data_IF_657694915780
#
_entry.id   IF_657694915780
#
_cell.length_a   1.000
_cell.length_b   1.000
_cell.length_c   1.000
_cell.angle_alpha   90.00
_cell.angle_beta   90.00
_cell.angle_gamma   90.00
#
_symmetry.space_group_name_H-M   'P 1'
#
loop_
_entity.id
_entity.type
_entity.pdbx_description
1 polymer ?
#
# COMPACT_ATOMS: atom_id res chain seq x y z
N UNK A 1 25.97 -19.38 -4.86
CA UNK A 1 24.54 -20.18 -6.52
C UNK A 1 23.85 -18.95 -5.51
N UNK A 2 24.03 -17.89 -5.72
CA UNK A 2 22.80 -16.89 -5.19
C UNK A 2 22.51 -15.41 -6.14
N UNK A 3 23.99 -15.23 -7.50
CA UNK A 3 23.51 -14.75 -8.42
C UNK A 3 22.45 -14.19 -9.36
N UNK A 4 22.06 -15.07 -9.38
CA UNK A 4 21.23 -15.15 -10.77
C UNK A 4 19.84 -13.74 -10.94
N UNK A 5 19.54 -13.41 -9.37
CA UNK A 5 18.72 -12.58 -9.28
C UNK A 5 19.24 -10.84 -9.49
N UNK A 6 20.63 -10.67 -9.81
CA UNK A 6 21.45 -9.86 -9.53
C UNK A 6 21.97 -9.06 -10.83
N UNK A 7 22.19 -10.01 -11.85
CA UNK A 7 23.21 -9.40 -13.17
C UNK A 7 22.67 -8.10 -13.75
N UNK A 8 21.59 -7.71 -13.70
CA UNK A 8 21.08 -6.32 -14.47
C UNK A 8 21.68 -4.69 -13.67
N UNK A 9 22.25 -3.81 -14.37
CA UNK A 9 22.43 -3.06 -13.65
C UNK A 9 21.23 -2.19 -13.04
N UNK A 10 20.72 -1.81 -11.85
CA UNK A 10 19.66 -1.66 -11.04
C UNK A 10 20.09 0.31 -10.74
N UNK A 11 19.18 0.73 -11.93
CA UNK A 11 18.85 2.49 -11.44
C UNK A 11 19.73 3.22 -10.61
N UNK A 12 21.14 3.89 -10.77
CA UNK A 12 21.90 4.25 -9.89
C UNK A 12 21.28 5.39 -8.71
N UNK A 13 19.68 6.20 -9.34
CA UNK A 13 19.07 6.64 -7.84
C UNK A 13 18.56 5.72 -6.82
N UNK A 14 18.29 4.11 -7.47
CA UNK A 14 17.61 3.52 -6.08
C UNK A 14 18.52 3.02 -5.59
N UNK A 15 20.29 3.04 -5.91
CA UNK A 15 20.69 2.18 -5.10
C UNK A 15 21.53 3.79 -4.59
N UNK A 16 21.07 4.57 -4.83
CA UNK A 16 21.48 6.10 -3.78
C UNK A 16 20.86 5.63 -2.60
N UNK A 17 18.75 5.38 -3.12
CA UNK A 17 18.14 5.69 -1.66
C UNK A 17 18.13 4.43 -0.68
N UNK A 18 19.08 3.75 -1.36
CA UNK A 18 19.03 2.35 -0.70
C UNK A 18 20.56 2.47 0.51
N UNK A 19 21.37 3.09 -0.14
CA UNK A 19 22.68 3.56 0.44
C UNK A 19 22.61 4.10 1.84
N UNK A 20 21.97 5.28 1.51
CA UNK A 20 21.39 6.56 2.10
C UNK A 20 20.51 5.81 3.45
N UNK A 21 19.83 5.03 2.96
CA UNK A 21 18.74 3.61 3.94
C UNK A 21 19.99 3.39 4.87
N UNK A 22 20.90 2.86 4.51
CA UNK A 22 21.69 1.66 4.95
C UNK A 22 22.78 2.44 6.13
N UNK A 23 23.34 3.66 5.51
CA UNK A 23 23.86 4.65 6.72
C UNK A 23 23.44 5.42 7.91
N UNK A 24 21.60 5.46 7.93
CA UNK A 24 20.92 5.77 8.85
C UNK A 24 20.02 4.31 10.22
N UNK A 25 20.56 4.55 11.09
CA UNK A 25 20.26 3.68 12.00
C UNK A 25 18.22 3.75 11.89
N UNK A 26 17.83 2.93 11.93
CA UNK A 26 16.06 2.75 12.01
C UNK A 26 15.82 3.02 13.45
N UNK A 27 14.99 4.05 13.27
CA UNK A 27 14.65 5.07 14.33
C UNK A 27 12.93 4.71 14.19
N UNK A 28 12.53 4.91 15.16
CA UNK A 28 10.87 5.08 15.54
C UNK A 28 9.81 5.74 14.52
N UNK A 29 10.49 7.25 14.17
CA UNK A 29 9.75 8.11 12.93
C UNK A 29 9.99 7.29 11.75
N UNK A 30 10.57 6.40 11.65
CA UNK A 30 10.74 5.70 10.10
C UNK A 30 9.79 4.55 10.19
N UNK A 31 9.19 3.95 11.22
CA UNK A 31 8.21 2.90 11.11
C UNK A 31 7.51 3.17 11.05
N UNK A 32 6.03 2.44 9.66
CA UNK A 32 5.70 2.74 9.30
C UNK A 32 4.18 1.37 9.53
N UNK A 33 3.12 1.74 9.39
CA UNK A 33 1.98 0.61 9.51
C UNK A 33 0.92 0.35 8.37
N UNK A 34 0.84 -1.29 8.27
CA UNK A 34 -0.36 -1.37 7.26
C UNK A 34 -1.33 -2.43 8.32
N UNK A 35 -2.66 -2.32 7.84
CA UNK A 35 -3.23 -3.28 8.22
C UNK A 35 -3.19 -5.25 7.50
N UNK A 36 -2.82 -6.16 8.43
CA UNK A 36 -2.25 -7.15 7.67
C UNK A 36 -3.02 -7.68 6.42
N UNK A 37 -3.97 -7.76 6.14
CA UNK A 37 -5.29 -7.74 5.15
C UNK A 37 -4.43 -7.00 3.43
N UNK A 38 -4.23 -6.19 4.09
CA UNK A 38 -3.69 -5.23 3.40
C UNK A 38 -2.70 -5.38 3.06
N UNK A 39 -1.64 -6.16 3.41
CA UNK A 39 -0.27 -6.54 3.35
C UNK A 39 -0.34 -7.93 2.36
N UNK A 40 -1.56 -8.78 2.28
CA UNK A 40 -1.92 -10.16 1.31
C UNK A 40 -2.86 -9.61 -0.07
N UNK A 41 -3.62 -8.75 0.33
CA UNK A 41 -4.60 -8.74 -0.78
C UNK A 41 -4.61 -7.37 -0.81
N UNK A 42 -3.93 -6.39 -1.86
CA UNK A 42 -3.92 -5.32 -2.72
C UNK A 42 -4.51 -4.47 -3.49
N UNK A 43 -4.79 -3.16 -3.55
CA UNK A 43 -5.46 -2.47 -4.52
C UNK A 43 -5.40 -2.81 -6.17
N UNK A 44 -6.37 -2.73 -6.56
CA UNK A 44 -5.82 -2.71 -8.54
C UNK A 44 -4.53 -1.89 -8.50
N UNK A 45 -4.07 -2.20 -9.60
CA UNK A 45 -2.26 -1.81 -9.91
C UNK A 45 -3.32 -0.76 -11.39
N UNK A 46 -4.25 -0.73 -11.84
CA UNK A 46 -4.71 0.16 -13.20
C UNK A 46 -6.08 -0.02 -12.70
N UNK A 47 -6.72 1.40 -13.52
CA UNK A 47 -8.06 1.74 -13.25
C UNK A 47 -8.96 0.60 -13.44
N UNK A 48 -9.39 -0.40 -13.05
CA UNK A 48 -10.30 -1.63 -13.41
C UNK A 48 -11.31 -1.22 -14.36
N UNK A 49 -11.98 0.21 -14.21
CA UNK A 49 -13.35 0.82 -15.02
C UNK A 49 -14.28 -0.16 -14.28
N UNK A 50 -14.27 -0.56 -13.26
CA UNK A 50 -15.84 -1.02 -12.46
C UNK A 50 -15.73 -0.84 -11.50
N UNK A 51 -17.18 -1.00 -10.80
CA UNK A 51 -17.44 -0.05 -10.12
C UNK A 51 -17.53 -1.50 -8.67
N UNK A 52 -17.14 -2.68 -8.45
CA UNK A 52 -17.11 -3.43 -8.08
C UNK A 52 -15.54 -4.40 -7.85
N UNK A 53 -15.06 -4.62 -6.96
CA UNK A 53 -13.34 -5.29 -7.31
C UNK A 53 -13.01 -6.13 -6.36
N UNK A 54 -12.66 -7.54 -6.78
CA UNK A 54 -12.23 -8.38 -5.11
C UNK A 54 -10.90 -8.73 -5.69
N UNK A 55 -10.45 -9.52 -4.43
CA UNK A 55 -9.17 -10.24 -4.37
C UNK A 55 -8.99 -11.09 -3.55
N UNK A 56 -8.35 -12.31 -3.54
CA UNK A 56 -8.34 -13.41 -2.79
C UNK A 56 -6.71 -13.57 -2.60
N UNK A 57 -6.23 -14.40 -1.43
CA UNK A 57 -4.76 -14.47 -1.37
C UNK A 57 -5.04 -15.86 0.30
N UNK A 58 -5.29 -16.72 -0.12
CA UNK A 58 -5.27 -17.81 0.66
C UNK A 58 -6.39 -17.51 1.97
N UNK A 59 -6.08 -16.87 2.68
CA UNK A 59 -7.87 -17.16 4.12
C UNK A 59 -7.43 -15.76 3.93
N UNK A 60 -7.06 -14.44 2.99
CA UNK A 60 -7.38 -13.07 3.38
C UNK A 60 -8.09 -12.65 2.23
N UNK A 61 -8.53 -11.66 2.11
CA UNK A 61 -9.55 -11.27 0.63
C UNK A 61 -9.75 -9.72 1.03
N UNK A 62 -10.31 -9.03 0.09
CA UNK A 62 -10.54 -7.53 0.18
C UNK A 62 -11.42 -7.45 -1.02
N UNK A 63 -13.00 -7.61 -0.89
CA UNK A 63 -13.89 -6.38 -1.77
C UNK A 63 -13.38 -4.72 -1.44
N UNK A 64 -13.80 -4.30 -2.65
CA UNK A 64 -13.91 -3.19 -3.09
C UNK A 64 -15.08 -2.46 -3.55
N UNK A 65 -15.72 -1.69 -3.06
CA UNK A 65 -17.22 -0.84 -3.81
C UNK A 65 -16.72 0.60 -4.38
N UNK A 66 -16.84 1.22 -5.58
CA UNK A 66 -16.93 2.46 -5.54
C UNK A 66 -17.64 2.89 -4.93
N UNK A 67 -17.38 4.16 -4.06
CA UNK A 67 -18.58 5.31 -3.39
C UNK A 67 -19.11 5.80 -4.60
N UNK A 68 -19.81 7.46 -3.80
CA UNK A 68 -20.30 8.50 -4.56
C UNK A 68 -19.43 9.77 -4.16
N UNK A 69 -19.32 10.55 -4.78
CA UNK A 69 -19.37 11.84 -4.61
C UNK A 69 -19.60 13.15 -4.57
N UNK A 70 -20.18 14.33 -4.47
CA UNK A 70 -20.71 15.62 -4.95
C UNK A 70 -20.54 15.98 -6.45
N UNK A 71 -21.19 15.94 -7.27
CA UNK A 71 -20.72 16.50 -8.73
C UNK A 71 -21.76 17.51 -8.97
N UNK A 72 -20.69 18.63 -8.78
CA UNK A 72 -21.19 20.31 -8.77
C UNK A 72 -21.54 20.57 -10.24
N UNK A 73 -21.61 20.08 -11.34
CA UNK A 73 -21.59 19.96 -12.57
C UNK A 73 -22.93 19.49 -13.05
N UNK A 74 -23.48 18.86 -12.28
CA UNK A 74 -24.53 17.79 -12.83
C UNK A 74 -25.36 18.39 -11.92
N UNK A 75 -26.70 17.78 -12.39
CA UNK A 75 -28.35 17.85 -11.65
C UNK A 75 -28.54 17.12 -10.67
N UNK A 76 -27.25 15.88 -11.07
CA UNK A 76 -27.53 14.88 -10.01
C UNK A 76 -26.57 15.39 -9.24
N UNK A 77 -27.07 14.94 -7.78
CA UNK A 77 -26.33 15.27 -6.83
C UNK A 77 -25.18 14.71 -6.14
N UNK A 78 -25.01 13.15 -6.95
CA UNK A 78 -23.80 12.77 -6.62
C UNK A 78 -23.57 11.83 -7.46
N UNK A 79 -22.55 11.16 -7.80
CA UNK A 79 -21.65 10.40 -9.17
C UNK A 79 -20.52 9.86 -8.50
N UNK A 80 -20.77 8.39 -9.42
CA UNK A 80 -19.99 7.25 -8.68
C UNK A 80 -18.42 8.56 -8.97
N UNK A 81 -17.42 7.81 -8.53
CA UNK A 81 -15.82 8.30 -8.48
C UNK A 81 -14.93 6.96 -9.18
N UNK A 82 -15.52 5.36 -8.94
CA UNK A 82 -14.42 5.03 -9.38
C UNK A 82 -13.76 4.31 -8.37
N UNK A 83 -13.09 2.86 -8.21
CA UNK A 83 -11.98 2.67 -7.47
C UNK A 83 -10.52 2.80 -7.33
N UNK A 84 -10.56 3.09 -6.44
CA UNK A 84 -8.34 3.84 -5.32
C UNK A 84 -7.69 2.70 -6.86
N UNK A 85 -6.17 3.08 -7.32
CA UNK A 85 -5.71 2.40 -8.04
C UNK A 85 -4.04 2.84 -7.96
N UNK A 86 -3.22 1.67 -7.92
CA UNK A 86 -1.67 2.31 -8.32
C UNK A 86 -0.83 2.85 -7.09
N UNK A 87 -0.52 3.60 -7.27
CA UNK A 87 0.71 3.52 -5.58
C UNK A 87 0.77 4.36 -4.99
N UNK A 88 -0.33 5.77 -5.04
CA UNK A 88 -0.53 6.77 -4.63
C UNK A 88 -1.45 6.42 -3.24
N UNK A 89 -3.18 6.08 -3.51
CA UNK A 89 -3.25 5.26 -2.69
C UNK A 89 -2.67 4.05 -1.42
N UNK A 90 -1.88 3.65 -1.99
CA UNK A 90 -1.49 2.89 -1.28
C UNK A 90 -0.18 3.54 -0.05
N UNK A 91 0.19 4.62 -0.88
CA UNK A 91 0.75 5.50 0.35
C UNK A 91 0.28 6.44 1.67
N UNK A 92 -0.79 6.67 0.88
CA UNK A 92 -1.86 7.22 1.46
C UNK A 92 -2.00 6.72 2.67
N UNK A 93 -2.59 4.95 2.14
CA UNK A 93 -3.26 4.35 3.17
C UNK A 93 -2.27 3.71 4.64
N UNK A 94 -0.81 3.92 3.97
CA UNK A 94 0.12 3.48 4.80
C UNK A 94 0.09 4.99 5.89
N UNK A 95 0.66 5.88 5.10
CA UNK A 95 0.17 7.08 5.95
C UNK A 95 -0.86 7.39 6.96
N UNK A 96 -1.59 7.18 7.25
CA UNK A 96 -3.06 7.04 7.81
C UNK A 96 -2.99 6.32 8.92
N UNK A 97 -2.68 4.71 8.50
CA UNK A 97 -2.41 3.83 9.25
C UNK A 97 -1.49 3.89 10.68
N UNK A 98 -0.45 4.95 9.76
CA UNK A 98 0.91 4.70 10.49
C UNK A 98 0.74 6.05 11.28
N UNK A 99 -0.12 7.41 11.40
CA UNK A 99 -0.50 7.73 12.14
C UNK A 99 -1.57 7.82 13.07
N UNK A 100 -2.77 7.00 12.71
CA UNK A 100 -3.56 6.52 13.57
C UNK A 100 -3.13 5.66 15.11
N UNK A 101 -2.01 4.19 14.30
CA UNK A 101 -1.31 3.59 15.50
C UNK A 101 -0.42 4.07 16.41
N UNK A 102 0.15 4.97 15.81
CA UNK A 102 1.61 5.62 16.72
C UNK A 102 0.52 6.95 17.51
N UNK A 103 -0.48 7.70 17.09
CA UNK A 103 -1.14 8.60 17.71
C UNK A 103 -2.47 7.91 18.71
N UNK A 104 -2.48 6.42 18.66
CA UNK A 104 -3.38 5.76 19.37
C UNK A 104 -4.95 6.85 19.26
N UNK A 105 -4.85 6.77 17.97
CA UNK A 105 -6.34 7.65 17.82
C UNK A 105 -6.75 7.15 15.85
N UNK A 106 -8.23 7.12 16.30
CA UNK A 106 -9.14 6.92 14.98
C UNK A 106 -9.10 8.70 14.29
N UNK A 107 -8.61 9.82 15.03
CA UNK A 107 -8.81 11.17 14.71
C UNK A 107 -7.27 11.20 14.24
N UNK A 108 -6.87 11.54 13.01
CA UNK A 108 -5.27 11.79 12.45
C UNK A 108 -5.31 13.45 11.84
N UNK A 109 -4.27 13.90 12.92
CA UNK A 109 -3.64 15.42 12.16
C UNK A 109 -3.31 15.20 10.59
N UNK A 110 -3.16 15.73 10.34
CA UNK A 110 -2.74 15.61 8.85
C UNK A 110 -1.78 16.89 8.55
N UNK A 111 -0.56 16.90 7.55
CA UNK A 111 -0.26 18.14 7.15
C UNK A 111 -0.93 19.03 6.70
N UNK A 112 -0.26 20.68 6.81
CA UNK A 112 -1.12 21.96 6.69
C UNK A 112 -1.44 21.78 4.99
N UNK A 113 -0.67 21.32 4.21
CA UNK A 113 -1.19 21.20 2.93
C UNK A 113 -0.91 20.14 2.26
N UNK A 114 -1.84 19.38 0.81
CA UNK A 114 -1.61 18.42 0.48
C UNK A 114 -0.36 18.51 -0.77
N UNK A 115 0.61 19.57 -0.55
CA UNK A 115 1.42 19.82 -1.47
C UNK A 115 2.74 19.33 -0.27
N UNK A 116 2.53 19.24 1.15
CA UNK A 116 3.60 18.93 1.82
C UNK A 116 3.55 17.66 2.10
N UNK A 117 1.95 16.95 2.43
CA UNK A 117 1.83 15.74 2.17
C UNK A 117 2.33 15.18 1.32
N UNK A 118 1.82 15.20 -0.01
CA UNK A 118 2.89 14.58 -1.33
C UNK A 118 4.55 14.52 -0.91
N UNK A 119 5.29 15.65 -0.55
CA UNK A 119 6.28 15.64 -0.10
C UNK A 119 6.73 14.36 0.65
N UNK A 120 6.04 14.82 1.93
CA UNK A 120 6.82 13.72 2.90
C UNK A 120 6.67 12.02 2.18
N UNK A 121 5.42 11.58 1.71
CA UNK A 121 5.27 10.72 0.80
C UNK A 121 6.26 10.24 -0.39
N UNK A 122 7.31 11.05 -0.56
CA UNK A 122 8.44 10.79 -1.69
C UNK A 122 8.27 11.65 -3.08
N UNK A 123 6.59 11.88 -3.15
CA UNK A 123 5.65 12.03 -4.14
C UNK A 123 6.35 13.28 -5.09
N UNK A 124 6.53 13.63 -6.49
CA UNK A 124 6.80 14.97 -6.82
C UNK A 124 5.80 15.61 -7.03
N UNK A 125 5.59 16.67 -6.89
CA UNK A 125 4.56 17.86 -7.16
C UNK A 125 4.98 18.51 -8.12
N UNK A 126 3.85 18.59 -9.31
CA UNK A 126 3.63 19.16 -10.32
C UNK A 126 2.10 19.52 -10.50
N UNK A 127 2.07 21.19 -10.90
CA UNK A 127 0.74 21.62 -11.05
C UNK A 127 -0.05 21.26 -12.79
N UNK A 128 -1.14 21.91 -13.08
CA UNK A 128 -1.41 21.75 -14.05
C UNK A 128 -2.30 20.57 -14.30
N UNK A 129 -3.34 20.37 -15.33
CA UNK A 129 -4.25 19.42 -16.12
C UNK A 129 -3.94 18.24 -15.45
N UNK A 130 -2.80 17.65 -16.32
CA UNK A 130 -1.97 16.46 -16.28
C UNK A 130 -1.47 16.25 -14.83
N UNK A 131 -0.71 17.45 -13.92
CA UNK A 131 0.49 16.99 -12.63
C UNK A 131 -0.39 16.23 -12.17
N UNK A 132 1.04 15.90 -11.33
CA UNK A 132 1.10 14.79 -10.17
C UNK A 132 -0.14 15.00 -9.20
N UNK A 133 -0.37 16.51 -8.87
CA UNK A 133 -1.34 16.83 -7.96
C UNK A 133 -2.68 16.50 -8.01
N UNK A 134 -3.43 17.00 -9.26
CA UNK A 134 -4.47 16.34 -9.29
C UNK A 134 -5.09 15.10 -9.51
N UNK A 135 -3.77 13.85 -10.12
CA UNK A 135 -3.94 12.83 -9.99
C UNK A 135 -3.56 12.01 -8.45
N UNK A 136 -3.11 12.67 -7.48
CA UNK A 136 -3.15 12.15 -6.42
C UNK A 136 -4.81 12.69 -5.94
N UNK A 137 -4.97 13.86 -5.78
CA UNK A 137 -6.37 14.52 -4.95
C UNK A 137 -7.39 13.58 -5.57
N UNK A 138 -7.53 12.76 -6.79
CA UNK A 138 -8.35 11.99 -7.69
C UNK A 138 -8.22 10.25 -7.08
N UNK A 139 -7.16 10.29 -6.78
CA UNK A 139 -6.94 8.76 -6.37
C UNK A 139 -7.01 8.75 -4.29
N UNK A 140 -6.99 9.99 -3.76
CA UNK A 140 -7.29 10.49 -2.61
C UNK A 140 -8.89 10.40 -2.06
N UNK A 141 -9.36 11.12 -3.51
CA UNK A 141 -11.12 10.95 -3.37
C UNK A 141 -11.53 9.75 -3.72
N UNK A 142 -11.22 8.80 -4.14
CA UNK A 142 -11.55 7.28 -4.78
C UNK A 142 -11.32 6.71 -3.37
N UNK A 143 -9.88 6.70 -2.63
CA UNK A 143 -10.02 5.91 -1.43
C UNK A 143 -10.84 6.27 -0.60
N UNK A 144 -11.12 7.60 -0.31
CA UNK A 144 -12.04 7.53 0.82
C UNK A 144 -13.64 7.59 0.94
N UNK A 145 -13.84 7.55 0.12
CA UNK A 145 -15.04 7.12 -0.66
C UNK A 145 -15.87 5.53 -1.11
N UNK A 146 -14.49 5.12 -1.40
CA UNK A 146 -14.51 3.07 -1.34
C UNK A 146 -14.71 2.43 0.18
N UNK A 147 -16.21 1.95 -0.60
CA UNK A 147 -16.07 0.55 0.57
C UNK A 147 -15.55 -0.62 0.71
N UNK A 148 -14.92 -0.79 1.99
CA UNK A 148 -13.58 -2.26 2.29
C UNK A 148 -14.75 -2.71 2.87
N UNK A 149 -14.47 -4.16 2.05
CA UNK A 149 -14.38 -5.63 3.13
C UNK A 149 -13.34 -6.44 3.25
N UNK A 150 -13.00 -6.25 4.55
CA UNK A 150 -11.88 -7.12 4.69
C UNK A 150 -11.75 -8.20 5.46
N UNK A 151 -11.64 -9.34 5.00
CA UNK A 151 -11.50 -11.05 5.46
C UNK A 151 -10.26 -11.54 5.82
N UNK A 152 -10.37 -11.56 6.91
CA UNK A 152 -9.01 -12.92 7.70
C UNK A 152 -9.33 -13.21 8.21
N UNK A 153 -8.19 -14.58 8.62
CA UNK A 153 -7.94 -15.90 9.57
C UNK A 153 -8.92 -15.17 10.99
N UNK A 154 -9.95 -15.79 11.40
CA UNK A 154 -10.50 -15.32 13.03
C UNK A 154 -9.92 -16.06 13.96
N UNK A 155 -10.45 -15.69 15.62
CA UNK A 155 -10.20 -16.77 16.17
C UNK A 155 -10.75 -18.22 16.26
N UNK A 156 -10.03 -19.47 16.30
CA UNK A 156 -10.62 -20.40 16.75
C UNK A 156 -10.81 -21.51 15.03
N UNK A 157 -10.48 -20.63 14.03
CA UNK A 157 -10.23 -21.08 12.77
C UNK A 157 -11.58 -20.74 12.12
N UNK A 158 -12.64 -19.49 12.70
CA UNK A 158 -13.11 -18.55 11.83
C UNK A 158 -12.62 -17.53 10.93
N UNK A 159 -13.38 -17.03 10.26
CA UNK A 159 -13.09 -15.81 9.20
C UNK A 159 -13.68 -14.36 10.21
N UNK A 160 -12.80 -13.31 10.38
CA UNK A 160 -12.89 -11.90 10.86
C UNK A 160 -13.95 -11.47 9.56
N UNK A 161 -14.69 -10.67 9.26
CA UNK A 161 -15.07 -9.82 8.39
C UNK A 161 -15.49 -8.29 8.74
N UNK A 162 -14.40 -7.49 8.65
CA UNK A 162 -14.80 -6.03 8.83
C UNK A 162 -14.91 -5.53 7.28
N UNK A 163 -16.38 -4.67 7.15
CA UNK A 163 -16.88 -4.60 6.86
C UNK A 163 -17.17 -2.69 6.82
N UNK A 164 -16.31 -1.53 6.33
CA UNK A 164 -15.95 -0.63 6.52
C UNK A 164 -15.60 0.56 4.99
N UNK A 165 -15.77 1.67 5.56
CA UNK A 165 -15.07 2.37 4.67
C UNK A 165 -14.36 3.47 6.00
N UNK A 166 -12.65 2.96 5.14
CA UNK A 166 -11.76 3.03 6.64
C UNK A 166 -11.61 5.00 6.55
N UNK A 167 -11.88 5.79 6.02
CA UNK A 167 -12.24 6.96 6.58
C UNK A 167 -13.76 7.21 6.60
N UNK A 168 -13.97 7.64 7.98
CA UNK A 168 -15.52 7.95 8.17
C UNK A 168 -15.69 9.61 7.59
N UNK A 169 -14.57 10.62 7.87
CA UNK A 169 -14.51 11.83 7.67
C UNK A 169 -13.51 12.32 6.77
N UNK A 170 -13.05 12.82 6.00
CA UNK A 170 -12.25 13.22 5.23
C UNK A 170 -12.94 15.07 4.42
N UNK A 171 -12.72 16.18 4.88
CA UNK A 171 -13.44 17.37 4.50
C UNK A 171 -12.67 17.90 3.21
N UNK A 172 -12.51 17.65 2.39
CA UNK A 172 -11.81 18.44 1.08
C UNK A 172 -12.49 19.23 0.47
N UNK A 173 -12.62 20.13 0.45
CA UNK A 173 -12.94 21.40 -0.34
C UNK A 173 -12.38 21.22 -1.71
N UNK A 174 -13.21 21.00 -2.67
CA UNK A 174 -12.83 21.54 -3.78
C UNK A 174 -13.17 22.07 -4.64
N UNK A 175 -12.83 23.81 -4.91
CA UNK A 175 -13.42 24.84 -4.83
C UNK A 175 -13.88 24.55 -6.51
N UNK A 176 -14.77 24.79 -7.25
CA UNK A 176 -15.21 24.56 -8.86
C UNK A 176 -14.62 25.97 -10.09
N UNK A 177 -14.66 26.78 -8.49
CA UNK A 177 -13.42 27.90 -9.30
C UNK A 177 -11.77 28.19 -9.39
N UNK A 178 -11.00 27.21 -10.44
CA UNK A 178 -9.67 27.69 -10.33
C UNK A 178 -8.81 28.09 -9.34
N UNK A 179 -9.64 29.44 -9.16
CA UNK A 179 -8.73 31.03 -8.48
C UNK A 179 -9.28 30.15 -7.18
N UNK A 180 -10.44 29.86 -6.42
CA UNK A 180 -10.13 29.81 -5.40
C UNK A 180 -9.44 28.43 -4.15
N UNK A 181 -8.41 29.08 -3.90
CA UNK A 181 -7.58 27.27 -2.64
C UNK A 181 -8.59 26.32 -2.61
N UNK A 182 -7.99 25.21 -2.85
CA UNK A 182 -8.39 24.48 -1.89
C UNK A 182 -8.25 24.66 -0.52
N UNK A 183 -9.26 24.24 0.00
CA UNK A 183 -9.08 24.20 1.52
C UNK A 183 -8.37 22.43 1.56
N UNK A 184 -7.78 22.13 2.51
CA UNK A 184 -7.07 21.36 3.02
C UNK A 184 -7.64 21.16 4.70
N UNK A 185 -7.82 19.52 4.53
CA UNK A 185 -8.50 19.19 6.08
C UNK A 185 -7.64 19.38 6.84
N UNK A 186 -7.86 19.83 8.06
CA UNK A 186 -6.75 19.36 9.32
C UNK A 186 -6.76 17.72 9.54
N UNK A 187 -7.59 17.45 9.85
CA UNK A 187 -7.79 16.20 10.21
C UNK A 187 -8.42 14.83 9.32
N UNK A 188 -8.46 13.55 9.33
CA UNK A 188 -9.34 12.39 8.87
C UNK A 188 -9.65 11.76 9.67
N UNK A 189 -10.75 11.08 9.96
CA UNK A 189 -11.56 10.41 10.92
C UNK A 189 -11.87 9.17 10.38
N UNK A 190 -10.90 7.96 10.57
CA UNK A 190 -11.16 6.91 10.69
C UNK A 190 -12.70 6.59 11.21
N UNK A 191 -13.28 4.73 10.39
CA UNK A 191 -14.21 4.25 11.27
C UNK A 191 -14.01 3.90 12.49
N UNK A 192 -14.58 3.34 13.56
CA UNK A 192 -13.88 2.73 15.11
C UNK A 192 -13.46 1.37 14.58
N UNK A 193 -14.48 0.54 13.64
CA UNK A 193 -13.97 -0.66 13.28
C UNK A 193 -13.16 -1.28 12.80
N UNK A 194 -12.44 -0.11 12.15
CA UNK A 194 -11.16 0.05 10.89
C UNK A 194 -9.95 -0.02 12.26
N UNK A 195 -10.55 1.55 12.83
CA UNK A 195 -8.93 1.68 14.04
C UNK A 195 -9.01 0.52 14.37
N UNK A 196 -9.77 -0.06 15.44
CA UNK A 196 -9.87 -1.51 16.19
C UNK A 196 -8.65 -2.47 15.51
N UNK A 197 -9.59 -2.87 14.42
CA UNK A 197 -8.76 -4.06 13.32
C UNK A 197 -7.38 -3.60 13.13
N UNK A 198 -7.08 -2.06 12.61
CA UNK A 198 -5.81 -1.86 12.42
C UNK A 198 -4.87 -2.04 13.74
N UNK A 199 -5.15 -1.70 15.03
CA UNK A 199 -4.54 -1.90 15.90
C UNK A 199 -4.04 -3.43 16.32
N UNK A 200 -4.99 -3.99 16.46
CA UNK A 200 -4.80 -5.52 16.36
C UNK A 200 -3.81 -6.45 15.04
N UNK A 201 -3.99 -5.39 14.20
CA UNK A 201 -3.65 -6.34 12.64
C UNK A 201 -2.55 -6.13 12.53
N UNK A 202 -1.81 -4.53 12.81
CA UNK A 202 -0.44 -3.61 12.37
C UNK A 202 0.17 -4.75 11.94
N UNK A 203 1.13 -4.63 10.63
CA UNK A 203 2.25 -4.70 10.35
C UNK A 203 3.13 -3.90 10.00
N UNK A 204 3.94 -3.60 11.01
CA UNK A 204 5.29 -2.65 11.02
C UNK A 204 6.09 -3.08 9.55
N UNK A 205 6.87 -2.09 9.03
CA UNK A 205 7.80 -1.39 7.72
C UNK A 205 8.30 -0.68 7.73
N UNK A 206 9.88 -0.70 7.76
CA UNK A 206 10.50 0.93 7.11
C UNK A 206 9.82 1.64 5.83
N UNK A 207 9.47 2.65 6.56
CA UNK A 207 8.68 3.17 4.58
C UNK A 207 10.11 3.92 4.29
N UNK A 208 11.01 4.26 4.50
CA UNK A 208 12.33 4.50 3.89
C UNK A 208 12.75 3.65 2.80
N UNK A 209 11.97 2.10 2.95
CA UNK A 209 12.76 1.30 1.82
C UNK A 209 11.35 1.07 0.88
N UNK A 210 9.83 2.07 1.15
CA UNK A 210 9.51 2.42 -0.51
C UNK A 210 9.90 3.11 -1.61
N UNK A 211 10.80 4.57 -0.50
CA UNK A 211 11.24 5.20 -1.84
C UNK A 211 11.55 5.41 -2.88
N UNK A 212 12.73 3.64 -3.23
CA UNK A 212 13.18 3.29 -4.20
C UNK A 212 12.28 2.50 -5.34
N UNK A 213 10.92 2.10 -4.84
CA UNK A 213 10.20 1.13 -5.52
C UNK A 213 8.76 2.38 -5.30
N UNK A 214 8.60 3.26 -4.58
CA UNK A 214 7.24 4.06 -4.53
C UNK A 214 6.45 4.58 -5.53
N UNK A 215 6.99 4.79 -6.39
CA UNK A 215 6.50 4.67 -8.24
C UNK A 215 6.19 3.48 -8.56
N UNK A 216 5.93 2.50 -8.23
CA UNK A 216 5.49 0.76 -8.85
C UNK A 216 4.60 -0.05 -7.77
N UNK A 217 3.40 -0.03 -8.13
CA UNK A 217 2.57 -0.49 -7.23
C UNK A 217 2.76 -1.79 -6.67
N UNK A 218 3.15 -2.66 -7.87
CA UNK A 218 3.84 -4.33 -7.48
C UNK A 218 5.13 -4.48 -6.69
N UNK A 219 5.70 -3.44 -6.96
CA UNK A 219 7.10 -3.64 -6.11
C UNK A 219 6.63 -2.97 -4.69
N UNK A 220 5.79 -2.68 -4.58
CA UNK A 220 5.58 -1.88 -3.06
C UNK A 220 4.33 -3.31 -2.72
N UNK A 221 3.74 -3.46 -2.77
CA UNK A 221 3.12 -4.68 -3.03
C UNK A 221 3.76 -6.20 -2.20
N UNK A 222 4.84 -6.19 -3.32
CA UNK A 222 5.88 -7.39 -2.93
C UNK A 222 6.52 -7.41 -1.64
N UNK A 223 6.78 -6.16 -1.43
CA UNK A 223 7.88 -5.35 -0.51
C UNK A 223 7.19 -5.85 1.13
N UNK A 224 5.33 -4.78 0.67
CA UNK A 224 4.54 -5.13 1.75
C UNK A 224 4.39 -6.45 2.62
N UNK A 225 3.84 -7.94 1.42
CA UNK A 225 3.99 -9.02 1.30
C UNK A 225 5.24 -9.97 2.06
N UNK A 226 6.46 -9.30 1.70
CA UNK A 226 7.46 -9.72 2.37
C UNK A 226 7.70 -9.65 3.62
N UNK A 227 8.03 -8.61 3.78
CA UNK A 227 7.92 -7.72 5.29
C UNK A 227 6.69 -8.76 6.61
N UNK A 228 5.58 -8.79 6.20
CA UNK A 228 4.48 -9.48 7.01
C UNK A 228 4.65 -11.14 6.62
N UNK A 229 5.20 -11.66 5.47
CA UNK A 229 5.61 -12.83 5.49
C UNK A 229 6.33 -14.01 5.66
N UNK A 230 7.72 -13.37 5.29
CA UNK A 230 8.46 -14.19 5.77
C UNK A 230 9.17 -14.21 7.00
N UNK A 231 8.68 -13.73 8.00
CA UNK A 231 9.09 -13.66 9.69
C UNK A 231 7.87 -14.56 9.97
N UNK A 232 7.31 -15.12 9.71
CA UNK A 232 6.24 -15.33 10.05
C UNK A 232 6.35 -17.53 9.64
N UNK A 233 7.21 -17.71 8.56
CA UNK A 233 7.56 -18.90 8.11
C UNK A 233 8.45 -20.02 8.75
N UNK A 234 7.58 -20.73 9.21
CA UNK A 234 8.08 -22.53 9.68
C UNK A 234 8.48 -22.99 8.78
N UNK A 235 8.47 -22.95 7.49
CA UNK A 235 9.20 -23.99 6.54
C UNK A 235 9.41 -22.99 5.15
N UNK A 236 10.08 -23.51 4.45
CA UNK A 236 10.40 -22.99 3.07
C UNK A 236 9.14 -23.07 2.44
N UNK A 237 8.13 -21.91 1.79
CA UNK A 237 7.76 -21.65 1.08
C UNK A 237 7.90 -21.42 -0.83
N UNK A 238 7.31 -22.71 -1.36
CA UNK A 238 7.73 -22.61 -2.76
C UNK A 238 6.00 -22.01 -3.59
N UNK A 239 6.35 -20.81 -3.51
CA UNK A 239 5.17 -20.33 -4.37
C UNK A 239 5.44 -20.33 -6.04
N UNK A 240 4.62 -21.18 -6.54
CA UNK A 240 4.17 -21.54 -8.32
C UNK A 240 3.78 -20.55 -9.02
N UNK A 241 4.56 -20.26 -10.41
CA UNK A 241 3.46 -19.27 -11.50
C UNK A 241 2.65 -18.66 -11.00
N UNK A 242 1.41 -19.86 -11.18
CA UNK A 242 -0.07 -19.38 -11.43
C UNK A 242 -0.48 -18.81 -9.78
N UNK A 243 0.42 -19.24 -8.97
CA UNK A 243 -0.16 -19.09 -7.77
C UNK A 243 0.53 -17.02 -7.40
N UNK A 244 1.47 -17.09 -7.97
CA UNK A 244 2.13 -15.70 -7.69
C UNK A 244 1.37 -14.75 -9.01
N UNK A 245 0.91 -15.34 -10.01
CA UNK A 245 0.51 -14.47 -10.58
C UNK A 245 -1.40 -13.99 -10.33
N UNK A 246 -2.03 -15.26 -9.49
CA UNK A 246 -2.87 -15.16 -8.75
C UNK A 246 -2.98 -13.82 -7.94
N UNK A 247 -1.77 -13.90 -6.56
CA UNK A 247 -1.29 -13.16 -6.03
C UNK A 247 -1.17 -11.52 -6.60
N UNK A 248 -0.26 -11.67 -7.46
CA UNK A 248 0.74 -10.04 -7.99
C UNK A 248 0.50 -9.74 -9.56
N UNK A 249 -0.07 -10.72 -10.38
CA UNK A 249 -0.50 -10.94 -11.89
C UNK A 249 -1.03 -9.32 -12.08
N UNK A 250 -2.50 -9.13 -11.55
CA UNK A 250 -3.23 -8.29 -11.97
C UNK A 250 -4.46 -8.53 -13.20
N UNK A 251 -4.33 -7.54 -14.32
CA UNK A 251 -4.36 -8.04 -15.19
C UNK A 251 -3.63 -8.41 -16.46
N UNK A 252 -2.32 -8.55 -15.97
CA UNK A 252 -1.60 -9.10 -17.31
C UNK A 252 -1.64 -10.57 -17.40
N UNK A 253 -1.46 -11.16 -18.48
CA UNK A 253 -1.37 -13.12 -18.47
C UNK A 253 -0.11 -13.49 -18.17
N UNK A 254 -0.47 -14.64 -17.77
CA UNK A 254 0.83 -15.25 -17.27
C UNK A 254 2.15 -14.88 -17.81
N UNK A 255 1.57 -15.44 -18.81
CA UNK A 255 3.18 -15.54 -20.30
C UNK A 255 4.06 -14.10 -19.75
N UNK A 256 3.28 -12.54 -19.98
CA UNK A 256 3.81 -11.45 -19.36
C UNK A 256 3.98 -11.25 -17.88
N UNK A 257 3.20 -12.00 -17.28
CA UNK A 257 3.62 -11.56 -15.43
C UNK A 257 4.64 -12.42 -15.46
N UNK A 258 5.42 -13.80 -15.64
CA UNK A 258 6.35 -14.41 -15.62
C UNK A 258 7.65 -13.29 -16.50
N UNK A 259 7.56 -12.78 -17.54
CA UNK A 259 8.84 -11.82 -17.87
C UNK A 259 8.82 -10.84 -16.86
N UNK A 260 7.58 -9.93 -16.51
CA UNK A 260 7.95 -8.70 -15.66
C UNK A 260 7.79 -8.76 -14.41
N UNK A 261 7.27 -10.04 -13.52
CA UNK A 261 7.79 -10.36 -12.25
C UNK A 261 8.79 -10.58 -11.73
N UNK A 262 10.06 -11.10 -12.35
CA UNK A 262 11.27 -10.75 -11.64
C UNK A 262 11.99 -9.56 -11.68
N UNK A 263 11.73 -8.62 -11.92
CA UNK A 263 11.70 -7.14 -11.92
C UNK A 263 11.32 -6.15 -11.29
N UNK A 264 10.02 -6.79 -10.91
CA UNK A 264 9.62 -6.00 -9.43
C UNK A 264 9.94 -6.70 -8.09
N UNK A 265 9.74 -8.03 -8.19
CA UNK A 265 10.79 -8.85 -6.85
C UNK A 265 11.95 -8.40 -6.63
N UNK A 266 13.06 -8.62 -7.72
CA UNK A 266 14.32 -7.86 -7.41
C UNK A 266 14.55 -6.67 -7.11
N UNK A 267 13.52 -5.24 -6.97
CA UNK A 267 13.22 -3.65 -6.51
C UNK A 267 12.86 -4.06 -5.39
N UNK A 268 11.28 -5.20 -5.02
CA UNK A 268 11.83 -5.06 -3.29
C UNK A 268 12.35 -5.84 -2.60
N UNK A 269 13.27 -6.62 -3.34
CA UNK A 269 14.29 -7.78 -2.59
C UNK A 269 15.45 -6.84 -2.27
N UNK A 270 15.93 -5.61 -3.07
CA UNK A 270 16.64 -4.83 -2.72
C UNK A 270 16.04 -3.28 -1.63
N UNK A 271 14.72 -3.02 -1.13
CA UNK A 271 13.96 -2.95 -0.08
C UNK A 271 13.87 -3.64 0.68
N UNK A 272 14.64 -5.09 0.82
CA UNK A 272 14.27 -6.31 1.70
C UNK A 272 15.83 -6.87 1.87
N UNK A 273 17.11 -6.36 1.94
CA UNK A 273 18.25 -7.12 1.76
C UNK A 273 18.23 -8.45 2.39
N UNK A 274 18.03 -8.97 3.85
CA UNK A 274 17.57 -9.80 4.50
C UNK A 274 16.63 -11.19 3.95
N UNK A 275 15.78 -10.82 3.21
CA UNK A 275 15.00 -11.41 2.44
C UNK A 275 15.38 -12.58 2.34
N UNK A 276 15.45 -13.72 2.59
CA UNK A 276 15.73 -15.33 1.84
C UNK A 276 14.80 -15.45 0.35
N UNK A 277 15.29 -15.58 -0.61
CA UNK A 277 14.52 -15.96 -1.93
C UNK A 277 15.04 -16.55 -2.70
N UNK A 278 15.15 -17.62 -2.86
CA UNK A 278 15.56 -18.11 -4.36
C UNK A 278 15.12 -18.70 -5.22
N UNK A 279 15.67 -18.60 -7.22
CA UNK A 279 14.90 -18.68 -7.83
C UNK A 279 14.57 -19.82 -8.04
N UNK A 280 13.27 -20.70 -8.69
CA UNK A 280 12.93 -22.11 -8.75
C UNK A 280 12.18 -22.43 -9.96
N UNK A 281 12.44 -23.14 -10.98
CA UNK A 281 12.21 -23.62 -12.05
C UNK A 281 10.82 -23.56 -12.34
N UNK A 282 9.46 -23.84 -11.29
CA UNK A 282 8.73 -23.45 -10.94
C UNK A 282 7.89 -21.73 -10.90
N UNK A 283 8.76 -21.48 -10.11
CA UNK A 283 8.17 -19.62 -9.20
C UNK A 283 9.51 -19.63 -8.65
N UNK A 284 8.80 -19.23 -7.07
CA UNK A 284 10.16 -18.89 -6.39
C UNK A 284 9.90 -19.66 -5.07
N UNK A 285 11.03 -20.40 -4.29
CA UNK A 285 11.23 -20.50 -3.07
C UNK A 285 11.38 -19.04 -1.81
N UNK A 286 10.52 -19.01 -1.11
CA UNK A 286 10.97 -18.13 -0.12
C UNK A 286 11.21 -18.72 1.54
N UNK A 287 12.04 -18.33 2.37
CA UNK A 287 12.35 -18.58 3.09
C UNK A 287 12.41 -17.97 4.44
N UNK A 288 12.20 -18.35 5.80
CA UNK A 288 12.16 -17.76 7.31
C UNK A 288 13.17 -16.50 6.55
N UNK A 289 13.11 -15.41 7.44
CA UNK A 289 13.83 -14.25 7.25
C UNK A 289 13.46 -12.95 8.43
N UNK A 290 14.94 -12.92 8.99
CA UNK A 290 14.39 -11.39 10.14
C UNK A 290 13.58 -10.42 9.38
N UNK A 291 12.67 -9.94 10.59
CA UNK A 291 11.49 -9.04 9.99
C UNK A 291 12.17 -7.60 9.95
N UNK A 292 12.16 -6.98 8.76
CA UNK A 292 12.81 -5.42 8.76
C UNK A 292 12.74 -4.34 9.61
N UNK A 293 11.69 -4.67 10.47
CA UNK A 293 11.89 -3.72 11.62
C UNK A 293 12.14 -4.38 13.02
N UNK A 294 13.06 -4.77 13.56
CA UNK A 294 13.15 -5.42 14.82
C UNK A 294 12.55 -5.21 15.87
N UNK A 295 11.81 -6.39 16.64
CA UNK A 295 10.30 -6.26 17.40
C UNK A 295 10.98 -5.39 18.51
N UNK A 296 12.14 -4.86 19.16
CA UNK A 296 12.61 -3.94 20.26
C UNK A 296 12.06 -2.50 19.46
N UNK A 297 11.86 -2.22 18.54
CA UNK A 297 11.59 -1.01 18.49
C UNK A 297 10.14 -0.67 17.87
N UNK A 298 9.24 -1.99 17.68
CA UNK A 298 7.43 -1.40 17.61
C UNK A 298 6.77 -1.19 18.90
N UNK A 299 6.97 -0.08 18.87
CA UNK A 299 5.74 0.30 20.01
C UNK A 299 4.27 -0.09 20.01
N UNK A 300 3.83 -1.43 19.58
CA UNK A 300 2.54 -1.46 20.05
C UNK A 300 2.57 -2.31 20.70
N UNK A 301 2.14 -2.19 22.25
CA UNK A 301 1.43 -2.70 22.96
C UNK A 301 -0.12 -2.73 23.52
#
# INVERSE_FOLDING_TARGET
MQDSLFQRPVDRKRWQALYDRTEQPLESQHIWYLHTVLTQCFLPYKDPKVDTWERRNGDFSIALVSGHVRDPRSDTLTRRIGLPYGPKPRLFQSYISMKAVKNQSAVIPIENSMTEMMRMLGLSVTGGKHGTINSFKEQISRFVACHFTIIGPGPKGSYSHVKTTPVKRFDVFFPTDSRQGTLWPCEIQLTADYFESLKEHAVPFDFRALKPIQAVARSIDIYLWLTQRLPRLDKPLLLRWPVLHEMFGGALGLKDFRKRFPHHLRAAHLSYPDARIDQHSEGYMFRASPPPVPRTLVAVK
#
